data_IF_157678635743
#
_entry.id   IF_157678635743
#
_cell.length_a   1.000
_cell.length_b   1.000
_cell.length_c   1.000
_cell.angle_alpha   90.00
_cell.angle_beta   90.00
_cell.angle_gamma   90.00
#
_symmetry.space_group_name_H-M   'P 1'
#
loop_
_entity.id
_entity.type
_entity.pdbx_description
1 polymer ?
#
# COMPACT_ATOMS: atom_id res chain seq x y z
N UNK A 1 -26.59 9.29 -2.23
CA UNK A 1 -25.89 8.30 -2.65
C UNK A 1 -24.11 7.67 -2.46
N UNK A 2 -24.37 7.09 -1.60
CA UNK A 2 -22.91 6.23 -0.93
C UNK A 2 -22.14 5.97 -2.26
N UNK A 3 -21.03 6.50 -2.81
CA UNK A 3 -20.16 5.62 -3.81
C UNK A 3 -19.78 4.49 -3.10
N UNK A 4 -19.09 3.22 -3.74
CA UNK A 4 -18.31 2.47 -2.51
C UNK A 4 -17.06 3.18 -2.61
N UNK A 5 -16.45 3.50 -1.38
CA UNK A 5 -15.47 4.01 -1.33
C UNK A 5 -14.01 3.05 -1.74
N UNK A 6 -13.82 3.53 -2.86
CA UNK A 6 -12.76 2.97 -3.65
C UNK A 6 -11.91 1.91 -2.32
N UNK A 7 -11.68 0.60 -2.52
CA UNK A 7 -10.61 -0.28 -1.60
C UNK A 7 -9.24 0.44 -1.52
N UNK A 8 -8.90 1.62 -1.76
CA UNK A 8 -7.59 2.78 -1.65
C UNK A 8 -6.51 2.06 -1.22
N UNK A 9 -6.94 1.76 0.08
CA UNK A 9 -5.86 1.39 1.70
C UNK A 9 -6.74 0.72 2.59
N UNK A 10 -5.56 -0.49 3.15
CA UNK A 10 -5.99 -0.80 4.51
C UNK A 10 -4.70 -0.44 5.80
N UNK A 11 -5.01 0.32 6.85
CA UNK A 11 -4.51 0.60 8.15
C UNK A 11 -4.27 -0.33 8.44
N UNK A 12 -2.38 -0.84 9.16
CA UNK A 12 -2.48 -1.76 10.57
C UNK A 12 -1.78 -1.39 11.61
N UNK A 13 -0.77 -1.81 11.77
CA UNK A 13 0.59 -1.44 12.93
C UNK A 13 0.57 -0.55 12.66
N UNK A 14 0.05 1.04 13.44
CA UNK A 14 0.87 2.56 13.62
C UNK A 14 1.96 3.04 13.74
N UNK A 15 2.84 1.95 14.69
CA UNK A 15 4.18 1.94 15.21
C UNK A 15 4.76 0.78 14.50
N UNK A 16 4.41 0.34 13.06
CA UNK A 16 5.48 -0.33 11.98
C UNK A 16 6.21 0.52 11.19
N UNK A 17 7.60 0.28 10.64
CA UNK A 17 8.57 0.88 10.27
C UNK A 17 7.99 0.87 8.36
N UNK A 18 6.68 -0.04 7.78
CA UNK A 18 6.85 -0.74 6.72
C UNK A 18 5.59 -0.07 5.97
N UNK A 19 5.52 0.84 4.81
CA UNK A 19 4.25 0.82 4.13
C UNK A 19 4.11 -0.21 3.20
N UNK A 20 3.16 -0.85 1.97
CA UNK A 20 3.43 -1.38 1.17
C UNK A 20 1.95 -1.22 0.31
N UNK A 21 3.18 -0.70 -0.98
CA UNK A 21 2.02 -0.35 -2.00
C UNK A 21 1.85 -1.08 -3.29
N UNK A 22 0.77 -1.84 -3.29
CA UNK A 22 0.53 -2.56 -4.21
C UNK A 22 0.15 -2.42 -5.90
N UNK A 23 0.38 -1.17 -5.94
CA UNK A 23 0.53 -0.42 -7.66
C UNK A 23 -0.74 -0.60 -7.99
N UNK A 24 -1.02 -0.65 -9.00
CA UNK A 24 -2.89 -1.07 -9.37
C UNK A 24 -3.10 -2.42 -9.62
N UNK A 25 -2.46 -2.93 -8.46
CA UNK A 25 -3.15 -4.43 -8.08
C UNK A 25 -4.10 -4.58 -7.06
N UNK A 26 -5.16 -4.89 -7.29
CA UNK A 26 -6.87 -4.76 -6.37
C UNK A 26 -6.56 -6.59 -5.71
N UNK A 27 -6.15 -7.45 -6.44
CA UNK A 27 -6.17 -8.59 -5.57
C UNK A 27 -4.75 -8.85 -4.80
N UNK A 28 -3.59 -8.17 -4.81
CA UNK A 28 -2.54 -8.24 -4.05
C UNK A 28 -3.17 -7.12 -2.43
N UNK A 29 -4.25 -6.23 -3.03
CA UNK A 29 -4.22 -5.38 -1.92
C UNK A 29 -4.98 -5.84 -1.07
N UNK A 30 -6.11 -7.19 -1.68
CA UNK A 30 -7.15 -7.86 -0.94
C UNK A 30 -6.19 -8.36 -0.19
N UNK A 31 -5.03 -9.54 -0.78
CA UNK A 31 -4.57 -10.33 -0.03
C UNK A 31 -3.76 -10.43 1.16
N UNK A 32 -3.15 -8.93 0.78
CA UNK A 32 -2.33 -8.32 1.99
C UNK A 32 -3.09 -7.62 3.17
N UNK A 33 -4.44 -6.99 2.91
CA UNK A 33 -5.33 -6.83 3.99
C UNK A 33 -5.54 -8.08 4.85
N UNK A 34 -5.34 -9.30 4.92
CA UNK A 34 -5.56 -9.78 5.64
C UNK A 34 -5.14 -9.67 6.82
N UNK A 35 -5.44 -10.03 8.11
CA UNK A 35 -5.14 -9.56 9.99
C UNK A 35 -3.44 -10.14 9.59
N UNK A 36 -3.28 -11.01 9.30
CA UNK A 36 -2.38 -11.84 9.86
C UNK A 36 -0.41 -10.96 8.98
N UNK A 37 -1.03 -10.47 7.87
CA UNK A 37 -0.22 -9.01 7.05
C UNK A 37 -0.25 -7.99 7.58
N UNK A 38 -1.20 -7.65 7.33
CA UNK A 38 -1.46 -5.92 8.03
C UNK A 38 -1.28 -5.41 9.65
N UNK A 39 -1.20 -6.48 10.30
CA UNK A 39 -0.76 -6.34 11.68
C UNK A 39 0.81 -6.20 11.95
N UNK A 40 1.84 -5.93 10.73
CA UNK A 40 2.83 -5.99 10.78
C UNK A 40 3.58 -4.64 10.00
N UNK A 41 2.44 -4.23 9.25
CA UNK A 41 2.67 -3.47 8.15
C UNK A 41 1.72 -1.82 8.45
N UNK A 42 2.03 -0.44 8.71
CA UNK A 42 1.63 0.52 9.03
C UNK A 42 0.35 1.12 8.13
N UNK A 43 0.45 0.51 6.64
CA UNK A 43 -0.55 0.58 5.74
C UNK A 43 -0.25 -0.12 4.70
N UNK A 44 -1.07 -1.40 3.48
CA UNK A 44 -1.17 -1.08 2.38
C UNK A 44 -2.15 -0.43 1.65
N UNK A 45 -1.62 -0.08 0.28
CA UNK A 45 -2.25 0.60 -0.30
C UNK A 45 -2.21 0.35 -2.39
N UNK A 46 -2.92 0.68 -3.02
CA UNK A 46 -2.94 1.00 -4.37
C UNK A 46 -2.87 2.24 -5.09
N UNK A 47 -2.44 2.39 -6.29
CA UNK A 47 -2.01 3.83 -6.78
C UNK A 47 -3.14 3.17 -7.83
N UNK A 48 -4.17 4.19 -7.95
CA UNK A 48 -5.37 3.99 -8.71
C UNK A 48 -4.87 5.20 -9.62
N UNK A 49 -4.24 5.91 -9.89
CA UNK A 49 -3.28 6.69 -10.73
C UNK A 49 -2.00 6.98 -9.93
N UNK A 50 -1.19 7.52 -11.05
CA UNK A 50 1.08 6.92 -10.67
C UNK A 50 0.99 8.40 -10.31
N UNK A 51 0.01 9.58 -10.56
CA UNK A 51 0.65 10.97 -10.23
C UNK A 51 0.16 11.21 -8.90
N UNK A 52 -1.27 10.59 -8.76
CA UNK A 52 -2.34 11.56 -8.02
C UNK A 52 -2.19 10.44 -6.69
N UNK A 53 -1.88 9.23 -6.58
CA UNK A 53 -1.53 7.88 -6.11
C UNK A 53 -0.52 8.28 -5.33
N UNK A 54 0.77 8.45 -6.37
CA UNK A 54 2.55 8.42 -5.33
C UNK A 54 1.79 9.86 -4.59
N UNK A 55 0.90 10.68 -5.46
CA UNK A 55 1.69 12.18 -4.54
C UNK A 55 0.48 11.53 -2.45
N UNK A 56 -0.66 11.42 -2.62
CA UNK A 56 -1.18 10.62 -1.68
C UNK A 56 -0.30 9.32 -0.39
N UNK A 57 0.17 8.56 -1.38
CA UNK A 57 1.44 7.74 -0.85
C UNK A 57 2.51 8.81 0.43
N UNK A 58 3.33 9.63 -0.49
CA UNK A 58 4.35 10.12 -0.07
C UNK A 58 4.01 11.50 1.17
N UNK A 59 2.43 11.70 0.91
CA UNK A 59 2.01 12.75 1.70
C UNK A 59 1.34 12.01 3.49
N UNK A 60 1.04 10.14 2.97
CA UNK A 60 0.66 9.40 4.17
C UNK A 60 1.93 9.12 4.76
N UNK A 61 3.29 9.12 4.20
CA UNK A 61 4.01 8.21 5.12
C UNK A 61 5.18 9.35 5.65
N UNK A 62 5.11 10.86 4.86
CA UNK A 62 5.43 12.21 5.74
C UNK A 62 4.56 12.54 7.10
N UNK A 63 3.00 12.05 7.05
CA UNK A 63 2.46 12.25 8.38
C UNK A 63 2.47 11.23 9.01
N UNK A 64 3.07 9.77 9.15
CA UNK A 64 3.52 9.13 10.05
C UNK A 64 4.93 8.61 9.75
N UNK A 65 5.88 8.95 10.71
CA UNK A 65 7.44 8.98 10.75
C UNK A 65 7.79 8.00 11.58
N UNK A 66 7.30 7.11 11.88
CA UNK A 66 7.69 5.94 11.87
C UNK A 66 7.90 4.77 10.90
N UNK A 67 7.42 5.25 9.56
CA UNK A 67 7.35 4.68 8.43
C UNK A 67 8.68 5.15 7.88
N UNK A 68 9.59 4.06 7.46
CA UNK A 68 10.82 4.34 7.19
C UNK A 68 11.29 3.24 5.57
N UNK A 69 10.67 2.44 5.10
CA UNK A 69 10.41 1.73 4.35
C UNK A 69 9.00 1.65 3.61
N UNK A 70 8.96 2.03 2.42
CA UNK A 70 7.77 2.00 1.47
C UNK A 70 8.26 0.29 0.64
N UNK A 71 7.67 -0.48 0.73
CA UNK A 71 7.43 -1.72 -0.26
C UNK A 71 6.88 -1.50 -1.65
N UNK A 72 7.19 -1.54 -2.71
CA UNK A 72 6.61 -1.87 -4.29
C UNK A 72 6.21 -3.32 -4.45
N UNK A 73 5.33 -3.44 -4.66
CA UNK A 73 4.87 -4.53 -5.08
C UNK A 73 3.64 -4.74 -6.19
N UNK A 74 3.62 -5.73 -7.27
CA UNK A 74 3.22 -5.48 -8.41
C UNK A 74 2.35 -7.42 -8.50
N UNK A 75 1.29 -7.40 -8.89
CA UNK A 75 0.86 -8.63 -9.66
C UNK A 75 1.18 -8.81 -11.01
N UNK A 76 2.23 -8.17 -11.34
CA UNK A 76 2.90 -8.66 -12.22
C UNK A 76 4.06 -9.69 -12.28
N UNK A 77 3.86 -10.92 -13.30
CA UNK A 77 5.03 -12.39 -12.60
C UNK A 77 6.37 -11.85 -12.46
N UNK A 78 7.07 -12.08 -11.89
CA UNK A 78 8.00 -12.01 -11.97
C UNK A 78 9.09 -12.28 -13.23
N UNK A 79 8.94 -11.08 -13.84
CA UNK A 79 10.13 -10.81 -15.30
C UNK A 79 10.07 -9.28 -14.82
N UNK A 80 11.65 -9.06 -14.59
CA UNK A 80 12.81 -8.09 -13.76
C UNK A 80 11.98 -7.65 -12.11
N UNK A 81 13.20 -8.85 -12.24
CA UNK A 81 14.01 -8.81 -10.85
C UNK A 81 15.23 -8.73 -11.93
N UNK A 82 14.98 -7.06 -11.64
CA UNK A 82 16.81 -6.25 -11.50
C UNK A 82 16.80 -5.21 -10.30
N UNK A 83 17.93 -6.08 -10.31
CA UNK A 83 18.85 -5.30 -9.17
C UNK A 83 18.25 -4.38 -7.73
#
# INVERSE_FOLDING_TARGET
MLLPIPEEAYFGNKNSSVAVCTLSSIDLLKKLSEPKFLQNVAMIGRLLSENKGIESLVHYVNKNPNIKTIQVKSSVSKDLAVY
#
